data_IF_078986987630
#
_entry.id   IF_078986987630
#
_cell.length_a   1.000
_cell.length_b   1.000
_cell.length_c   1.000
_cell.angle_alpha   90.00
_cell.angle_beta   90.00
_cell.angle_gamma   90.00
#
_symmetry.space_group_name_H-M   'P 1'
#
loop_
_entity.id
_entity.type
_entity.pdbx_description
1 polymer ?
#
# COMPACT_ATOMS: atom_id res chain seq x y z
N UNK A 1 0.47 5.47 35.74
CA UNK A 1 0.93 6.36 34.64
C UNK A 1 2.71 7.01 35.25
N UNK A 2 2.82 6.86 36.31
CA UNK A 2 4.44 7.39 37.20
C UNK A 2 5.19 6.82 37.27
N UNK A 3 5.48 5.65 36.89
CA UNK A 3 6.38 4.45 37.09
C UNK A 3 7.45 4.71 36.17
N UNK A 4 7.64 4.95 34.84
CA UNK A 4 8.39 4.46 33.79
C UNK A 4 9.11 5.33 33.46
N UNK A 5 9.05 6.34 34.14
CA UNK A 5 9.86 7.93 33.62
C UNK A 5 11.05 8.23 35.14
N UNK A 6 12.03 7.08 35.51
CA UNK A 6 12.64 7.11 36.64
C UNK A 6 14.43 8.07 35.16
N UNK A 7 14.38 9.24 35.41
CA UNK A 7 15.74 10.34 35.68
C UNK A 7 15.72 10.91 33.71
N UNK A 8 14.54 11.28 33.18
CA UNK A 8 14.12 12.10 32.20
C UNK A 8 13.85 13.47 32.67
N UNK A 9 14.69 14.74 32.39
CA UNK A 9 14.32 16.27 32.55
C UNK A 9 13.21 16.27 31.66
N UNK A 10 12.50 17.34 32.28
CA UNK A 10 11.43 17.70 31.55
C UNK A 10 11.04 17.49 30.09
N UNK A 11 10.10 17.26 29.36
CA UNK A 11 10.09 17.17 27.96
C UNK A 11 9.06 17.96 27.74
N UNK A 12 9.52 19.55 27.28
CA UNK A 12 8.49 20.21 26.90
C UNK A 12 8.29 20.01 25.60
N UNK A 13 6.43 19.51 25.56
CA UNK A 13 5.71 19.02 23.90
C UNK A 13 5.62 20.51 23.56
N UNK A 14 6.19 20.54 22.59
CA UNK A 14 6.18 21.67 21.45
C UNK A 14 5.86 21.20 20.32
N UNK A 15 4.36 21.92 20.04
CA UNK A 15 3.91 21.41 18.36
C UNK A 15 3.66 20.53 17.60
N UNK A 16 2.08 19.95 18.40
CA UNK A 16 1.37 18.86 17.22
C UNK A 16 0.97 19.51 16.19
N UNK A 17 1.65 19.01 15.15
CA UNK A 17 1.79 19.36 13.66
C UNK A 17 0.38 18.69 13.31
N UNK A 18 -0.78 19.10 12.30
CA UNK A 18 -1.52 18.74 11.91
C UNK A 18 -1.45 17.28 10.95
N UNK A 19 -0.42 16.77 11.06
CA UNK A 19 -0.16 15.40 10.47
C UNK A 19 0.31 14.14 11.71
N UNK A 20 0.27 14.22 12.70
CA UNK A 20 0.58 13.26 13.65
C UNK A 20 2.12 13.40 14.24
N UNK A 21 2.77 13.74 13.62
CA UNK A 21 4.18 13.68 14.45
C UNK A 21 4.33 14.52 15.89
N UNK A 22 5.10 14.01 16.40
CA UNK A 22 5.64 14.48 17.90
C UNK A 22 7.01 14.35 17.66
N UNK A 23 7.68 15.69 17.83
CA UNK A 23 9.15 16.35 18.03
C UNK A 23 9.03 16.53 19.53
N UNK A 24 10.03 15.72 19.87
CA UNK A 24 10.57 15.45 21.63
C UNK A 24 11.98 16.28 21.21
N UNK A 25 12.23 17.58 21.77
CA UNK A 25 13.41 17.87 21.81
C UNK A 25 14.29 17.60 23.16
N UNK A 26 15.99 16.80 23.77
CA UNK A 26 16.02 17.21 24.85
C UNK A 26 17.73 17.39 24.60
N UNK A 27 18.33 17.60 25.47
CA UNK A 27 19.11 19.11 25.30
C UNK A 27 19.99 19.37 23.70
N UNK A 28 19.14 20.00 22.76
CA UNK A 28 19.90 20.45 21.39
C UNK A 28 19.89 19.65 20.48
N UNK A 29 19.58 18.12 21.24
CA UNK A 29 18.95 16.89 20.04
C UNK A 29 17.71 16.50 19.35
N UNK A 30 17.40 16.95 18.01
CA UNK A 30 16.29 16.35 17.29
C UNK A 30 15.81 14.89 17.97
N UNK A 31 15.11 14.80 18.54
CA UNK A 31 15.07 13.04 18.44
C UNK A 31 13.35 13.24 17.58
N UNK A 32 12.84 12.39 16.78
CA UNK A 32 11.99 12.05 15.74
C UNK A 32 11.56 11.18 16.08
N UNK A 33 10.42 10.76 17.01
CA UNK A 33 9.46 9.88 17.09
C UNK A 33 8.37 10.50 15.78
N UNK A 34 8.25 8.63 15.07
CA UNK A 34 6.84 8.65 14.43
C UNK A 34 5.91 7.70 15.39
N UNK A 35 4.60 8.78 15.48
CA UNK A 35 3.60 7.79 16.18
C UNK A 35 3.05 7.92 15.40
N UNK A 36 2.57 6.53 14.74
CA UNK A 36 1.42 6.36 13.76
C UNK A 36 -0.14 6.25 15.18
N UNK A 37 -0.58 7.43 15.50
CA UNK A 37 -1.89 7.29 15.68
C UNK A 37 -3.07 6.39 15.86
N UNK A 38 -2.66 5.13 15.74
CA UNK A 38 -3.87 3.73 15.45
C UNK A 38 -4.55 4.38 17.14
N UNK A 39 -6.10 4.58 16.47
CA UNK A 39 -6.77 4.43 17.66
C UNK A 39 -6.96 3.85 18.40
N UNK A 40 -6.47 3.41 19.21
CA UNK A 40 -6.65 2.58 20.78
C UNK A 40 -5.23 2.94 21.71
N UNK A 41 -5.27 2.94 23.11
CA UNK A 41 -4.49 3.50 24.22
C UNK A 41 -3.49 2.20 24.32
N UNK A 42 -2.83 1.81 23.82
CA UNK A 42 -1.46 1.04 23.70
C UNK A 42 -0.33 1.39 22.67
N UNK A 43 0.21 2.93 23.13
CA UNK A 43 1.93 2.88 22.41
C UNK A 43 3.05 2.08 22.68
N UNK A 44 3.33 1.07 21.85
CA UNK A 44 4.16 0.31 21.94
C UNK A 44 5.48 1.24 20.95
N UNK A 45 6.70 2.04 21.93
CA UNK A 45 7.51 2.97 21.75
C UNK A 45 8.58 1.42 21.01
N UNK A 46 8.72 0.61 20.27
CA UNK A 46 10.25 -0.14 19.87
C UNK A 46 10.62 1.16 18.34
N UNK A 47 11.81 1.65 18.84
CA UNK A 47 13.18 1.45 17.67
C UNK A 47 13.84 3.02 18.42
N UNK A 48 14.94 2.72 19.64
CA UNK A 48 16.00 3.84 19.10
C UNK A 48 16.41 3.84 17.95
N UNK A 49 16.65 5.04 17.12
CA UNK A 49 17.29 5.56 16.21
C UNK A 49 18.35 6.58 16.59
N UNK A 50 19.66 5.83 16.87
CA UNK A 50 20.52 7.02 16.91
C UNK A 50 20.99 7.44 15.69
N UNK A 51 21.45 8.22 15.55
CA UNK A 51 22.05 9.57 14.90
C UNK A 51 21.97 9.19 13.42
N UNK A 52 20.83 8.91 12.52
CA UNK A 52 21.01 8.88 11.07
C UNK A 52 19.98 9.72 10.60
N UNK A 53 19.96 10.78 9.54
CA UNK A 53 18.87 11.41 8.98
C UNK A 53 18.19 10.27 8.56
N UNK A 54 16.71 10.87 8.42
CA UNK A 54 15.57 9.83 7.70
C UNK A 54 15.74 10.42 6.51
N UNK A 55 16.14 10.24 5.84
CA UNK A 55 16.50 10.46 4.65
C UNK A 55 14.61 9.43 3.58
N UNK A 56 14.14 10.82 3.56
CA UNK A 56 12.96 10.47 3.09
C UNK A 56 12.94 10.49 1.35
N UNK A 57 12.80 8.73 0.81
CA UNK A 57 13.36 8.85 -0.07
C UNK A 57 12.25 9.36 -1.15
N UNK A 58 12.93 10.54 -2.28
CA UNK A 58 11.51 10.67 -2.93
C UNK A 58 11.08 10.07 -3.68
N UNK A 59 9.62 9.54 -3.68
CA UNK A 59 8.92 8.42 -5.12
C UNK A 59 9.34 9.25 -6.36
N UNK A 60 9.85 8.71 -6.77
CA UNK A 60 10.26 8.91 -9.14
C UNK A 60 9.73 7.66 -9.49
N UNK A 61 9.77 7.78 -10.47
CA UNK A 61 9.96 6.64 -11.41
C UNK A 61 11.10 5.73 -11.06
N UNK A 62 12.25 6.49 -11.36
CA UNK A 62 13.34 5.33 -10.67
C UNK A 62 13.50 5.07 -9.68
N UNK A 63 13.30 5.75 -8.09
CA UNK A 63 13.16 4.95 -7.01
C UNK A 63 11.95 3.45 -7.06
N UNK A 64 10.64 3.94 -7.73
CA UNK A 64 9.55 2.56 -7.68
C UNK A 64 10.33 1.80 -8.80
N UNK A 65 11.04 2.10 -9.98
CA UNK A 65 11.49 0.84 -10.97
C UNK A 65 12.82 -0.35 -9.80
N UNK A 66 13.40 0.48 -9.26
CA UNK A 66 14.74 0.06 -8.48
C UNK A 66 14.03 -0.83 -7.27
N UNK A 67 12.99 -0.39 -6.49
CA UNK A 67 12.14 -0.94 -5.95
C UNK A 67 11.67 -2.15 -6.50
N UNK A 68 10.89 -2.05 -7.72
CA UNK A 68 10.59 -3.16 -8.11
C UNK A 68 11.15 -4.39 -8.54
N UNK A 69 12.75 -3.89 -8.81
CA UNK A 69 13.56 -5.07 -9.34
C UNK A 69 14.46 -5.66 -8.06
N UNK A 70 14.47 -4.84 -6.93
CA UNK A 70 14.96 -5.33 -6.09
C UNK A 70 14.16 -6.48 -5.01
N UNK A 71 12.59 -5.92 -4.97
CA UNK A 71 11.95 -7.10 -4.68
C UNK A 71 11.67 -8.18 -5.49
N UNK A 72 11.90 -8.01 -6.69
CA UNK A 72 12.00 -9.27 -7.79
C UNK A 72 12.92 -10.01 -7.66
N UNK A 73 13.91 -9.68 -6.73
CA UNK A 73 15.33 -10.58 -6.86
C UNK A 73 15.13 -11.13 -5.56
N UNK A 74 14.32 -10.60 -4.34
CA UNK A 74 14.09 -11.28 -3.46
C UNK A 74 13.03 -12.65 -3.19
N UNK A 75 12.10 -12.22 -4.32
CA UNK A 75 11.10 -13.27 -4.17
C UNK A 75 10.58 -12.99 -6.13
N UNK A 76 11.44 -14.18 -7.22
CA UNK A 76 11.22 -13.72 -8.54
C UNK A 76 10.36 -14.50 -9.11
N UNK A 77 9.13 -13.86 -9.38
CA UNK A 77 7.86 -14.34 -10.57
C UNK A 77 7.43 -14.08 -11.14
N UNK A 78 6.25 -14.27 -11.65
CA UNK A 78 5.54 -13.45 -12.81
C UNK A 78 4.70 -12.67 -12.65
N UNK A 79 4.82 -12.11 -11.29
CA UNK A 79 4.04 -10.75 -10.51
C UNK A 79 5.09 -9.46 -10.63
N UNK A 80 5.65 -9.68 -11.51
CA UNK A 80 6.63 -8.57 -11.61
C UNK A 80 6.56 -8.20 -12.80
N UNK A 81 6.58 -8.83 -13.52
CA UNK A 81 6.01 -8.42 -14.87
C UNK A 81 4.60 -8.23 -15.60
N UNK A 82 3.58 -8.63 -14.37
CA UNK A 82 2.47 -7.91 -14.29
C UNK A 82 2.54 -6.73 -13.85
N UNK A 83 3.60 -6.88 -12.73
CA UNK A 83 3.12 -5.12 -12.33
C UNK A 83 3.80 -3.97 -13.06
N UNK A 84 4.42 -4.78 -14.57
CA UNK A 84 5.46 -3.59 -15.49
C UNK A 84 3.81 -3.40 -16.48
N UNK A 85 3.18 -4.31 -16.54
CA UNK A 85 1.95 -4.22 -17.51
C UNK A 85 0.53 -2.71 -16.97
N UNK A 86 1.24 -3.57 -15.38
CA UNK A 86 -0.10 -2.75 -14.77
C UNK A 86 0.16 -0.96 -14.93
N UNK A 87 1.52 -0.78 -14.72
CA UNK A 87 2.24 0.39 -14.67
C UNK A 87 1.99 0.73 -16.38
N UNK A 88 2.09 0.02 -16.84
CA UNK A 88 2.15 0.66 -18.48
C UNK A 88 0.82 1.11 -18.49
N UNK A 89 -0.20 0.29 -18.26
CA UNK A 89 -1.91 0.34 -18.45
C UNK A 89 -2.11 1.85 -18.17
N UNK A 90 -1.59 2.21 -16.75
CA UNK A 90 -2.40 2.81 -15.99
C UNK A 90 -1.17 4.26 -16.50
N UNK A 91 -0.53 4.45 -16.98
CA UNK A 91 0.22 5.68 -17.48
C UNK A 91 -0.51 5.97 -19.03
N UNK A 92 -0.96 5.20 -19.39
CA UNK A 92 -1.03 5.06 -20.92
C UNK A 92 -2.44 5.80 -20.79
N UNK A 93 -3.70 5.06 -19.90
CA UNK A 93 -4.61 6.00 -19.44
C UNK A 93 -4.55 7.54 -19.11
N UNK A 94 -3.58 7.46 -17.94
CA UNK A 94 -3.45 8.88 -17.19
C UNK A 94 -3.69 8.99 -18.32
N UNK A 95 -2.66 9.27 -19.29
CA UNK A 95 -1.96 10.44 -20.02
C UNK A 95 -3.58 10.99 -21.56
N UNK A 96 -4.42 10.64 -21.40
CA UNK A 96 -6.07 10.99 -21.62
C UNK A 96 -6.64 11.18 -20.52
N UNK A 97 -6.58 11.46 -19.51
CA UNK A 97 -7.11 12.09 -17.99
C UNK A 97 -6.41 13.44 -17.89
N UNK A 98 -7.06 14.24 -17.73
CA UNK A 98 -6.68 16.22 -17.53
C UNK A 98 -6.13 15.72 -15.79
N UNK A 99 -6.53 15.51 -14.92
CA UNK A 99 -6.44 15.06 -13.41
C UNK A 99 -5.72 14.29 -12.88
N UNK A 100 -4.91 13.22 -13.79
CA UNK A 100 -4.24 12.49 -13.68
C UNK A 100 -2.76 13.01 -14.38
N UNK A 101 -1.82 12.32 -13.53
CA UNK A 101 -0.69 12.31 -13.70
C UNK A 101 -0.04 11.14 -14.22
N UNK A 102 0.25 10.78 -15.30
CA UNK A 102 0.57 9.49 -16.24
C UNK A 102 2.05 9.40 -15.10
N UNK A 103 3.04 10.23 -14.36
CA UNK A 103 3.90 9.74 -13.90
C UNK A 103 3.31 9.03 -12.59
N UNK A 104 2.69 9.92 -11.84
CA UNK A 104 2.18 8.94 -10.70
C UNK A 104 1.25 8.16 -10.93
N UNK A 105 0.71 7.50 -12.02
CA UNK A 105 0.03 6.74 -12.22
C UNK A 105 0.80 5.25 -12.52
N UNK A 106 2.18 5.66 -13.43
CA UNK A 106 3.22 4.72 -13.70
C UNK A 106 3.71 4.35 -12.26
N UNK A 107 4.04 5.08 -11.94
CA UNK A 107 4.39 4.70 -10.46
C UNK A 107 3.76 3.27 -9.42
N UNK A 108 2.52 4.15 -8.85
CA UNK A 108 1.14 3.47 -8.41
C UNK A 108 1.00 1.85 -8.68
N UNK A 109 1.41 1.82 -10.52
CA UNK A 109 0.81 0.68 -11.09
C UNK A 109 2.11 -0.33 -10.63
N UNK A 110 3.63 0.43 -10.86
CA UNK A 110 4.59 -0.92 -10.53
C UNK A 110 4.79 -1.35 -9.03
N UNK A 111 4.29 -0.29 -7.86
CA UNK A 111 4.30 -0.91 -6.79
C UNK A 111 3.08 -1.12 -6.27
N UNK A 112 1.46 -1.42 -6.90
CA UNK A 112 0.82 -1.99 -6.22
C UNK A 112 0.38 -3.71 -5.51
N UNK A 113 1.36 -4.09 -6.01
CA UNK A 113 1.94 -5.54 -5.87
C UNK A 113 3.51 -5.71 -5.10
N UNK A 114 3.86 -4.66 -5.30
CA UNK A 114 5.18 -4.69 -4.08
C UNK A 114 5.65 -5.66 -2.70
N UNK A 115 3.92 -5.95 -2.11
CA UNK A 115 4.63 -6.60 -0.87
C UNK A 115 4.59 -7.97 -1.45
N UNK A 116 4.34 -8.50 -2.47
CA UNK A 116 5.15 -9.64 -2.94
C UNK A 116 6.45 -9.89 -2.91
N UNK A 117 7.72 -9.01 -2.49
CA UNK A 117 8.63 -9.40 -2.35
C UNK A 117 9.23 -9.90 -0.86
N UNK A 118 8.30 -10.33 0.04
CA UNK A 118 7.96 -11.19 1.00
C UNK A 118 7.95 -12.43 0.98
N UNK A 119 7.93 -12.73 -0.01
CA UNK A 119 7.43 -13.90 -0.55
C UNK A 119 5.96 -14.73 -1.02
N UNK A 120 5.62 -15.94 -1.34
CA UNK A 120 5.19 -16.72 -1.44
C UNK A 120 3.56 -16.48 -0.73
N UNK A 121 2.44 -15.10 -1.23
CA UNK A 121 1.42 -15.35 -0.52
C UNK A 121 0.11 -14.97 -1.10
N UNK A 122 -1.09 -15.46 -0.23
CA UNK A 122 -1.95 -14.75 -0.95
C UNK A 122 -2.58 -13.42 -0.60
N UNK A 123 -3.41 -12.82 1.02
CA UNK A 123 -3.91 -11.79 0.35
C UNK A 123 -2.97 -11.07 1.11
N UNK A 124 -1.85 -11.59 2.11
CA UNK A 124 -0.52 -11.22 2.86
C UNK A 124 -0.06 -9.68 2.21
N UNK A 125 0.36 -9.84 0.84
CA UNK A 125 1.36 -9.18 0.31
C UNK A 125 0.46 -7.87 0.12
N UNK A 126 -0.97 -7.74 0.31
CA UNK A 126 -1.37 -6.22 0.86
C UNK A 126 -0.69 -5.20 1.98
N UNK A 127 -0.60 -6.37 2.83
CA UNK A 127 -0.20 -5.42 3.95
C UNK A 127 1.33 -5.28 4.08
N UNK A 128 2.12 -6.02 3.44
CA UNK A 128 3.28 -5.93 3.52
C UNK A 128 3.80 -5.12 2.39
N UNK A 129 2.87 -4.83 0.95
CA UNK A 129 3.01 -3.89 0.56
C UNK A 129 2.79 -2.69 1.35
N UNK A 130 2.06 -2.39 1.73
CA UNK A 130 1.61 -1.47 2.41
C UNK A 130 2.23 -0.75 3.62
N UNK A 131 3.09 -2.00 4.32
CA UNK A 131 4.38 -1.76 5.31
C UNK A 131 5.30 -1.24 4.46
N UNK A 132 5.78 -1.54 3.52
CA UNK A 132 6.91 -1.41 2.60
C UNK A 132 6.61 -0.08 2.36
N UNK A 133 5.71 0.73 1.46
CA UNK A 133 5.58 1.79 1.54
C UNK A 133 5.40 2.88 2.30
N UNK A 134 4.53 2.62 3.48
CA UNK A 134 4.69 3.46 4.65
C UNK A 134 6.21 3.71 5.20
N UNK A 135 7.18 2.51 5.13
CA UNK A 135 8.68 2.86 6.19
C UNK A 135 9.32 3.74 4.99
N UNK A 136 8.74 3.68 4.00
CA UNK A 136 9.44 4.85 2.71
C UNK A 136 9.09 6.20 2.79
N UNK A 137 7.73 6.41 3.67
CA UNK A 137 7.05 7.81 3.66
C UNK A 137 6.30 7.75 2.06
N UNK A 138 5.77 6.63 1.08
CA UNK A 138 5.33 6.44 0.28
C UNK A 138 3.53 6.48 0.76
N UNK A 139 2.85 7.45 0.95
CA UNK A 139 1.44 7.21 1.60
C UNK A 139 1.00 6.84 0.60
N UNK A 140 0.57 7.74 -0.49
CA UNK A 140 -0.33 7.25 -1.80
C UNK A 140 -0.31 5.67 -2.43
N UNK A 141 0.66 5.38 -2.11
CA UNK A 141 1.15 4.00 -2.99
C UNK A 141 1.25 3.15 -1.80
N UNK A 142 1.35 3.09 -0.27
CA UNK A 142 0.88 1.77 0.70
C UNK A 142 -0.86 1.99 0.49
N UNK A 143 -1.46 3.19 0.56
CA UNK A 143 -2.97 3.13 -0.01
C UNK A 143 -3.76 1.84 -1.50
N UNK A 144 -2.69 2.07 -2.56
CA UNK A 144 -2.60 1.75 -3.13
C UNK A 144 -2.85 -0.12 -3.24
N UNK A 145 -1.69 -0.34 -2.25
CA UNK A 145 -1.38 -1.43 -1.82
C UNK A 145 -2.21 -2.39 -1.24
N UNK A 146 -3.54 -1.81 -0.58
CA UNK A 146 -4.64 -2.45 -0.42
C UNK A 146 -5.44 -1.98 -1.02
N UNK A 147 -5.84 -1.24 -0.98
CA UNK A 147 -6.84 -0.75 -2.25
C UNK A 147 -7.25 -1.10 -3.65
N UNK A 148 -6.40 -1.69 -4.06
CA UNK A 148 -6.11 -2.13 -5.53
C UNK A 148 -6.66 -3.56 -5.72
N UNK A 149 -6.95 -4.19 -4.50
CA UNK A 149 -7.90 -5.53 -4.27
C UNK A 149 -9.15 -5.06 -4.01
N UNK A 150 -9.49 -4.26 -3.56
CA UNK A 150 -10.82 -4.35 -2.99
C UNK A 150 -11.68 -2.89 -3.81
N UNK A 151 -12.19 -3.13 -4.82
CA UNK A 151 -13.23 -2.09 -5.86
C UNK A 151 -14.47 -1.99 -4.85
N UNK A 152 -15.02 -2.66 -4.43
CA UNK A 152 -15.67 -2.61 -2.89
C UNK A 152 -15.23 -2.75 -1.73
N UNK A 153 -15.17 -1.54 -1.21
CA UNK A 153 -14.95 -1.22 0.44
C UNK A 153 -15.56 -1.98 1.28
N UNK A 154 -15.27 -3.40 1.04
CA UNK A 154 -15.79 -4.56 2.54
C UNK A 154 -14.84 -5.91 1.67
N UNK A 155 -13.87 -5.45 3.46
CA UNK A 155 -13.09 -6.71 3.36
C UNK A 155 -13.86 -8.43 2.95
N UNK A 156 -15.09 -8.62 2.78
CA UNK A 156 -15.62 -9.58 3.17
C UNK A 156 -15.64 -9.97 1.49
N UNK A 157 -15.43 -9.02 0.75
CA UNK A 157 -15.47 -9.27 -1.26
C UNK A 157 -14.16 -9.77 -1.67
N UNK A 158 -12.99 -9.83 -0.60
CA UNK A 158 -11.70 -10.80 -0.95
C UNK A 158 -12.25 -11.87 -1.68
N UNK A 159 -11.58 -12.02 -2.43
CA UNK A 159 -11.43 -13.73 -3.57
C UNK A 159 -10.74 -14.48 -2.88
N UNK A 160 -9.33 -14.09 -2.24
CA UNK A 160 -8.09 -14.42 -2.02
C UNK A 160 -7.94 -15.22 -0.32
N UNK A 161 -7.42 -15.78 0.24
CA UNK A 161 -7.34 -16.38 1.63
C UNK A 161 -6.25 -15.21 2.20
N UNK A 162 -6.81 -15.11 3.63
CA UNK A 162 -6.17 -14.08 4.45
C UNK A 162 -5.43 -14.97 5.32
N UNK A 163 -3.88 -14.82 4.98
CA UNK A 163 -2.67 -15.44 5.45
C UNK A 163 -1.96 -14.61 6.60
N UNK A 164 -2.58 -13.84 6.78
CA UNK A 164 -2.09 -12.80 7.68
C UNK A 164 -2.52 -12.92 9.30
N UNK A 165 -2.08 -11.95 10.15
CA UNK A 165 -2.21 -12.06 11.45
C UNK A 165 -3.85 -11.49 11.98
N UNK A 166 -4.31 -11.50 13.13
CA UNK A 166 -5.57 -11.16 13.48
C UNK A 166 -5.86 -9.80 13.43
N UNK A 167 -4.50 -9.28 13.95
CA UNK A 167 -4.19 -7.60 14.15
C UNK A 167 -4.59 -7.10 12.81
N UNK A 168 -3.56 -8.23 12.04
CA UNK A 168 -3.27 -7.09 10.79
C UNK A 168 -4.65 -7.36 9.88
N UNK A 169 -5.68 -8.74 9.41
CA UNK A 169 -7.02 -8.47 9.22
C UNK A 169 -7.77 -7.37 10.10
N UNK A 170 -8.03 -6.87 11.11
CA UNK A 170 -8.54 -6.29 11.50
C UNK A 170 -8.03 -4.71 10.76
N UNK A 171 -6.59 -4.97 10.68
CA UNK A 171 -6.52 -3.31 10.58
C UNK A 171 -7.00 -2.93 8.89
N UNK A 172 -6.74 -4.35 8.06
CA UNK A 172 -7.46 -3.94 6.55
C UNK A 172 -8.44 -3.74 6.93
N UNK A 173 -9.44 -4.35 7.51
CA UNK A 173 -10.65 -4.42 7.34
C UNK A 173 -11.25 -2.93 7.67
N UNK A 174 -11.02 -2.28 8.77
CA UNK A 174 -11.16 -1.12 8.68
C UNK A 174 -10.35 -0.01 8.03
N UNK A 175 -8.85 -0.31 7.69
CA UNK A 175 -8.75 0.57 6.13
C UNK A 175 -9.69 0.49 5.21
N UNK A 176 -10.09 -0.49 4.64
CA UNK A 176 -11.10 -0.93 3.68
C UNK A 176 -12.34 -0.17 3.66
N UNK A 177 -12.67 -0.17 5.02
CA UNK A 177 -14.15 0.37 5.36
C UNK A 177 -14.00 1.97 5.47
N UNK A 178 -12.87 2.59 5.90
CA UNK A 178 -12.89 4.20 6.31
C UNK A 178 -11.77 4.60 4.97
N UNK A 179 -11.43 4.21 4.20
CA UNK A 179 -10.07 4.66 3.21
C UNK A 179 -10.68 5.51 1.73
N UNK A 180 -10.71 6.73 1.94
CA UNK A 180 -11.00 7.30 1.09
C UNK A 180 -10.46 7.15 -0.65
N UNK A 181 -10.79 6.18 -1.52
CA UNK A 181 -10.85 5.99 -2.68
C UNK A 181 -10.66 7.81 -3.74
N UNK A 182 -9.54 7.41 -4.70
CA UNK A 182 -9.24 8.44 -5.71
C UNK A 182 -9.10 7.68 -6.75
N UNK A 183 -9.04 8.86 -8.11
CA UNK A 183 -9.24 8.13 -9.26
C UNK A 183 -7.77 7.60 -9.64
N UNK A 184 -6.90 7.51 -8.60
CA UNK A 184 -5.52 6.71 -8.62
C UNK A 184 -5.88 5.24 -8.46
N UNK A 185 -6.73 5.14 -7.23
CA UNK A 185 -7.32 3.92 -6.69
C UNK A 185 -7.94 2.83 -7.93
N UNK A 186 -8.98 3.82 -8.09
CA UNK A 186 -9.62 3.23 -9.04
C UNK A 186 -9.13 2.71 -10.60
N UNK A 187 -8.17 3.84 -10.98
CA UNK A 187 -7.54 3.31 -12.23
C UNK A 187 -6.20 2.24 -12.03
N UNK A 188 -6.17 1.94 -10.53
CA UNK A 188 -4.87 0.78 -10.44
C UNK A 188 -6.09 -0.67 -10.37
N UNK A 189 -7.31 -0.59 -10.30
CA UNK A 189 -8.16 -1.56 -9.40
C UNK A 189 -8.25 -1.47 -11.11
N UNK A 190 -8.17 -0.86 -11.78
CA UNK A 190 -8.73 -1.14 -13.63
C UNK A 190 -7.58 -1.77 -14.23
N UNK A 191 -6.40 -1.16 -14.28
CA UNK A 191 -5.47 -1.51 -15.04
C UNK A 191 -5.03 -3.30 -14.36
N UNK A 192 -4.95 -3.47 -12.79
CA UNK A 192 -4.86 -4.59 -13.03
C UNK A 192 -5.28 -5.93 -13.39
N UNK A 193 -6.61 -5.40 -13.46
CA UNK A 193 -7.51 -6.32 -14.27
C UNK A 193 -7.48 -5.87 -16.13
N UNK A 194 -6.55 -5.68 -16.29
CA UNK A 194 -6.36 -5.59 -17.63
C UNK A 194 -5.09 -5.73 -18.14
N UNK A 195 -3.92 -5.95 -17.40
CA UNK A 195 -2.91 -7.03 -17.48
C UNK A 195 -2.88 -8.57 -16.93
N UNK A 196 -2.15 -9.15 -17.77
CA UNK A 196 -1.13 -10.36 -17.34
C UNK A 196 0.42 -10.23 -17.00
N UNK A 197 0.60 -11.03 -16.79
CA UNK A 197 2.53 -11.04 -16.80
C UNK A 197 2.49 -11.27 -18.48
N UNK A 198 2.22 -11.71 -19.00
CA UNK A 198 2.13 -11.83 -20.61
C UNK A 198 2.24 -10.79 -21.74
N UNK A 199 1.21 -9.84 -21.18
CA UNK A 199 1.00 -8.54 -21.67
C UNK A 199 -0.54 -8.01 -21.55
N UNK A 200 -1.34 -7.18 -21.97
CA UNK A 200 -2.26 -6.56 -21.76
C UNK A 200 -3.53 -7.45 -22.03
N UNK A 201 -4.83 -8.04 -21.39
CA UNK A 201 -5.97 -8.59 -21.64
C UNK A 201 -7.05 -7.76 -21.43
N UNK A 202 -8.18 -8.50 -22.16
CA UNK A 202 -9.73 -8.12 -22.06
C UNK A 202 -10.15 -8.45 -21.11
N UNK A 203 -10.77 -7.28 -19.78
CA UNK A 203 -11.15 -7.77 -18.76
C UNK A 203 -12.18 -9.16 -19.02
N UNK A 204 -12.43 -9.53 -19.67
CA UNK A 204 -13.74 -10.50 -20.07
C UNK A 204 -12.69 -12.22 -19.78
N UNK A 205 -11.62 -11.71 -20.68
CA UNK A 205 -10.34 -12.90 -20.40
C UNK A 205 -9.95 -13.02 -19.36
N UNK A 206 -10.09 -11.93 -17.74
CA UNK A 206 -9.16 -11.75 -16.99
C UNK A 206 -10.26 -12.11 -15.99
N UNK A 207 -11.29 -12.31 -16.08
CA UNK A 207 -12.26 -12.39 -15.04
C UNK A 207 -12.31 -13.76 -15.24
N UNK A 208 -12.56 -14.33 -15.97
CA UNK A 208 -12.56 -16.23 -16.45
C UNK A 208 -10.90 -16.23 -16.08
N UNK A 209 -9.92 -15.98 -16.21
CA UNK A 209 -8.40 -16.74 -15.47
C UNK A 209 -8.99 -16.38 -14.24
N UNK A 210 -9.23 -15.52 -13.31
CA UNK A 210 -8.88 -15.46 -12.39
C UNK A 210 -10.53 -16.28 -11.31
N UNK A 211 -11.61 -16.56 -12.18
CA UNK A 211 -12.55 -17.38 -11.56
C UNK A 211 -12.11 -18.46 -12.10
N UNK A 212 -11.09 -19.38 -12.65
CA UNK A 212 -10.42 -20.58 -12.76
C UNK A 212 -9.87 -20.57 -11.67
N UNK A 213 -8.79 -19.51 -11.13
CA UNK A 213 -7.44 -19.61 -10.23
C UNK A 213 -8.69 -19.84 -8.80
N UNK A 214 -9.80 -18.60 -8.69
CA UNK A 214 -9.74 -18.46 -7.09
C UNK A 214 -10.86 -19.33 -7.41
N UNK A 215 -12.39 -19.44 -7.79
CA UNK A 215 -13.86 -20.11 -7.92
C UNK A 215 -14.70 -19.07 -8.21
N UNK A 216 -15.54 -19.07 -7.79
CA UNK A 216 -16.62 -17.84 -7.56
C UNK A 216 -17.50 -17.68 -6.38
N UNK A 217 -17.25 -16.77 -5.77
CA UNK A 217 -17.36 -16.22 -4.61
C UNK A 217 -18.82 -15.56 -4.83
N UNK A 218 -19.49 -15.01 -3.45
CA UNK A 218 -20.58 -14.44 -3.64
C UNK A 218 -20.02 -13.05 -4.18
N UNK A 219 -19.05 -12.48 -4.01
CA UNK A 219 -19.12 -11.19 -4.46
C UNK A 219 -18.50 -11.03 -6.32
N UNK A 220 -18.34 -11.64 -6.76
CA UNK A 220 -17.60 -12.01 -7.87
C UNK A 220 -18.02 -11.27 -9.09
N UNK A 221 -19.60 -11.72 -9.32
CA UNK A 221 -19.95 -10.74 -10.38
C UNK A 221 -20.62 -9.24 -9.77
N UNK A 222 -20.46 -8.78 -8.66
CA UNK A 222 -21.01 -7.22 -8.48
C UNK A 222 -18.95 -6.75 -8.48
N UNK A 223 -18.23 -7.57 -7.91
CA UNK A 223 -16.83 -6.98 -8.50
C UNK A 223 -16.42 -6.53 -9.73
N UNK A 224 -17.08 -7.81 -10.65
CA UNK A 224 -17.22 -7.43 -12.33
C UNK A 224 -17.82 -6.33 -12.69
N UNK A 225 -18.58 -5.84 -12.00
CA UNK A 225 -19.75 -4.72 -12.26
C UNK A 225 -18.95 -3.91 -11.95
N UNK A 226 -18.24 -3.66 -10.93
CA UNK A 226 -17.81 -2.26 -10.58
C UNK A 226 -16.38 -1.89 -11.28
N UNK A 227 -15.85 -2.88 -11.55
CA UNK A 227 -14.71 -3.00 -12.83
C UNK A 227 -15.16 -2.24 -13.91
N UNK A 228 -16.23 -2.37 -14.43
CA UNK A 228 -16.79 -2.32 -15.66
C UNK A 228 -17.50 -1.22 -15.48
N UNK A 229 -17.69 -0.29 -14.04
CA UNK A 229 -17.90 1.21 -13.72
C UNK A 229 -16.77 2.05 -13.81
N UNK A 230 -16.24 1.49 -13.61
CA UNK A 230 -14.22 2.50 -13.92
C UNK A 230 -14.04 3.18 -15.36
#
# INVERSE_FOLDING_TARGET
MEKFFGNMHIVHLQNIEKNGRIVICNGGKEIFFLCLLHYNDTCKVNQQFTGGECKVIKLSIQTAELALREASESNPGAWADHSRFVAEACKNIASHCKDLSSEQAYIFGLLHDIGRYAGVSSERHLIDGYRYCMERGWEKAAQICISHAFMIQDIATSIGVFDVSDEDYLFMKEFVANAVYDDYDHLVQLCDALAMPTGFCLLEKRFVDVTIRYGVHTATIDRWKRILEI
#
